data_IF_173085924596
#
_entry.id   IF_173085924596
#
_cell.length_a   1.000
_cell.length_b   1.000
_cell.length_c   1.000
_cell.angle_alpha   90.00
_cell.angle_beta   90.00
_cell.angle_gamma   90.00
#
_symmetry.space_group_name_H-M   'P 1'
#
loop_
_entity.id
_entity.type
_entity.pdbx_description
1 polymer ?
2 non-polymer ?
3 non-polymer ?
4 non-polymer ?
5 non-polymer ?
6 water ?
#
# COMPACT_ATOMS: atom_id res chain seq x y z
N UNK A 1 -16.23 -11.83 6.76
CA UNK A 1 -15.03 -11.60 7.61
C UNK A 1 -14.14 -10.49 7.04
N UNK A 2 -13.28 -9.96 7.89
CA UNK A 2 -12.33 -8.91 7.53
C UNK A 2 -11.71 -8.32 8.79
N UNK A 3 -10.47 -7.85 8.64
CA UNK A 3 -9.72 -7.29 9.73
C UNK A 3 -9.68 -5.78 9.68
N UNK A 4 -9.59 -5.12 10.85
CA UNK A 4 -9.51 -3.66 10.82
C UNK A 4 -8.06 -3.18 10.63
N UNK A 5 -7.92 -1.95 10.14
CA UNK A 5 -6.64 -1.32 9.95
C UNK A 5 -6.13 -0.87 11.30
N UNK A 6 -4.82 -0.75 11.44
CA UNK A 6 -4.25 -0.24 12.68
C UNK A 6 -3.17 0.81 12.38
N UNK A 7 -2.60 0.79 11.18
CA UNK A 7 -1.55 1.76 10.94
C UNK A 7 -0.21 1.06 10.74
N UNK A 8 0.79 1.83 10.43
CA UNK A 8 2.11 1.32 10.10
C UNK A 8 3.04 0.93 11.25
N UNK A 9 2.73 1.37 12.46
CA UNK A 9 3.63 1.16 13.59
C UNK A 9 4.16 -0.23 13.83
N UNK A 10 3.27 -1.19 14.03
CA UNK A 10 3.72 -2.55 14.28
C UNK A 10 4.48 -3.16 13.13
N UNK A 11 4.02 -2.95 11.90
CA UNK A 11 4.73 -3.51 10.75
C UNK A 11 6.11 -2.95 10.70
N UNK A 12 6.19 -1.65 10.89
CA UNK A 12 7.45 -0.97 10.80
C UNK A 12 8.46 -1.36 11.86
N UNK A 13 7.97 -1.72 13.04
CA UNK A 13 8.83 -2.11 14.14
C UNK A 13 9.54 -3.44 13.88
N UNK A 14 8.87 -4.40 13.24
CA UNK A 14 9.47 -5.70 12.93
C UNK A 14 10.16 -5.72 11.58
N UNK A 15 9.72 -4.86 10.67
CA UNK A 15 10.29 -4.83 9.34
C UNK A 15 10.91 -3.48 9.04
N UNK A 16 11.97 -3.13 9.79
CA UNK A 16 12.64 -1.85 9.65
C UNK A 16 13.28 -1.53 8.28
N UNK A 17 13.82 -2.54 7.60
CA UNK A 17 14.45 -2.32 6.30
C UNK A 17 13.41 -1.86 5.28
N UNK A 18 12.28 -2.56 5.21
CA UNK A 18 11.22 -2.16 4.28
C UNK A 18 10.66 -0.78 4.69
N UNK A 19 10.47 -0.55 5.99
CA UNK A 19 9.93 0.72 6.44
C UNK A 19 10.83 1.90 6.11
N UNK A 20 12.14 1.74 6.32
CA UNK A 20 13.05 2.83 6.02
C UNK A 20 13.09 3.07 4.50
N UNK A 21 12.91 2.04 3.69
CA UNK A 21 12.91 2.23 2.24
C UNK A 21 11.59 2.87 1.81
N UNK A 22 10.49 2.38 2.39
CA UNK A 22 9.16 2.90 2.06
C UNK A 22 9.05 4.40 2.35
N UNK A 23 9.67 4.79 3.44
CA UNK A 23 9.66 6.18 3.89
C UNK A 23 10.07 7.14 2.80
N UNK A 24 10.89 6.71 1.87
CA UNK A 24 11.34 7.63 0.82
C UNK A 24 10.55 7.54 -0.48
N UNK A 25 9.47 6.74 -0.51
CA UNK A 25 8.70 6.60 -1.74
C UNK A 25 7.59 7.66 -1.84
N UNK A 26 7.06 7.87 -3.03
CA UNK A 26 6.00 8.86 -3.20
C UNK A 26 4.79 8.47 -2.34
N UNK A 27 4.57 7.18 -2.19
CA UNK A 27 3.45 6.71 -1.38
C UNK A 27 3.50 7.28 0.03
N UNK A 28 4.69 7.26 0.66
CA UNK A 28 4.88 7.76 2.03
C UNK A 28 4.54 9.24 2.16
N UNK A 29 4.76 9.98 1.09
CA UNK A 29 4.50 11.42 1.08
C UNK A 29 3.21 11.82 0.37
N UNK A 30 2.31 10.86 0.15
CA UNK A 30 1.05 11.10 -0.55
C UNK A 30 0.23 12.25 0.04
N UNK A 31 0.24 12.38 1.36
CA UNK A 31 -0.56 13.48 1.90
C UNK A 31 0.07 14.84 1.61
N UNK A 32 1.39 14.92 1.42
CA UNK A 32 2.02 16.23 1.16
C UNK A 32 1.48 16.80 -0.16
N UNK A 33 1.13 15.91 -1.09
CA UNK A 33 0.58 16.33 -2.40
C UNK A 33 -0.77 17.07 -2.26
N UNK A 34 -1.47 16.83 -1.16
CA UNK A 34 -2.80 17.47 -0.97
C UNK A 34 -2.69 18.81 -0.29
N UNK A 35 -1.47 19.16 0.11
CA UNK A 35 -1.27 20.46 0.78
C UNK A 35 -1.23 21.61 -0.21
N UNK A 36 -1.59 22.81 0.24
CA UNK A 36 -1.58 23.99 -0.62
C UNK A 36 -0.21 24.25 -1.22
N UNK A 37 -0.19 24.67 -2.48
CA UNK A 37 1.02 25.02 -3.19
C UNK A 37 2.08 23.96 -3.43
N UNK A 38 1.72 22.69 -3.25
CA UNK A 38 2.66 21.60 -3.53
C UNK A 38 2.16 21.00 -4.84
N UNK A 39 3.08 20.70 -5.76
CA UNK A 39 2.75 20.10 -7.05
C UNK A 39 1.76 20.96 -7.84
N UNK A 40 2.04 22.26 -7.84
CA UNK A 40 1.24 23.26 -8.55
C UNK A 40 1.03 22.96 -10.03
N UNK A 41 2.10 22.64 -10.75
CA UNK A 41 1.99 22.39 -12.19
C UNK A 41 1.10 21.20 -12.53
N UNK A 42 1.31 20.08 -11.84
CA UNK A 42 0.51 18.86 -12.05
C UNK A 42 -0.96 19.15 -11.73
N UNK A 43 -1.17 19.86 -10.63
CA UNK A 43 -2.53 20.21 -10.23
C UNK A 43 -3.21 21.06 -11.33
N UNK A 44 -2.49 22.03 -11.90
CA UNK A 44 -3.11 22.89 -12.94
C UNK A 44 -3.46 22.09 -14.20
N UNK A 45 -2.61 21.16 -14.56
CA UNK A 45 -2.84 20.32 -15.73
C UNK A 45 -4.14 19.52 -15.52
N UNK A 46 -4.42 19.13 -14.29
CA UNK A 46 -5.64 18.37 -13.97
C UNK A 46 -6.79 19.30 -13.59
N UNK A 47 -6.62 20.60 -13.84
CA UNK A 47 -7.63 21.59 -13.50
C UNK A 47 -8.05 21.68 -12.04
N UNK A 48 -7.10 21.46 -11.14
CA UNK A 48 -7.32 21.54 -9.71
C UNK A 48 -6.74 22.89 -9.32
N UNK A 49 -7.02 23.32 -8.09
CA UNK A 49 -6.57 24.61 -7.59
C UNK A 49 -5.24 24.41 -6.88
N UNK A 50 -4.16 25.00 -7.41
CA UNK A 50 -2.81 24.89 -6.83
C UNK A 50 -2.62 25.49 -5.44
N UNK A 51 -3.53 26.35 -4.98
CA UNK A 51 -3.41 26.96 -3.66
C UNK A 51 -4.40 26.39 -2.65
N UNK A 52 -5.26 25.49 -3.07
CA UNK A 52 -6.25 24.92 -2.15
C UNK A 52 -5.67 23.89 -1.18
N UNK A 53 -6.18 23.88 0.04
CA UNK A 53 -5.75 22.89 1.02
C UNK A 53 -6.69 21.71 0.80
N UNK A 54 -6.21 20.63 0.19
CA UNK A 54 -7.07 19.46 -0.06
C UNK A 54 -6.90 18.37 1.01
N UNK A 55 -6.10 18.62 2.05
CA UNK A 55 -5.88 17.60 3.10
C UNK A 55 -7.08 17.16 3.91
N UNK A 56 -8.21 17.86 3.82
CA UNK A 56 -9.38 17.40 4.54
C UNK A 56 -10.58 17.27 3.59
N UNK A 57 -10.30 17.09 2.31
CA UNK A 57 -11.35 16.95 1.32
C UNK A 57 -11.65 15.48 1.09
N UNK A 58 -12.85 15.05 1.40
CA UNK A 58 -13.22 13.67 1.19
C UNK A 58 -13.21 13.24 -0.27
N UNK A 59 -13.08 14.16 -1.23
CA UNK A 59 -12.99 13.74 -2.65
C UNK A 59 -11.51 13.44 -2.97
N UNK A 60 -10.61 13.56 -1.97
CA UNK A 60 -9.17 13.35 -2.25
C UNK A 60 -8.45 12.45 -1.31
N UNK A 61 -8.66 12.65 -0.01
CA UNK A 61 -7.86 11.87 0.97
C UNK A 61 -7.89 10.36 0.87
N UNK A 62 -8.98 9.82 0.35
CA UNK A 62 -9.17 8.40 0.33
C UNK A 62 -8.13 7.60 -0.40
N UNK A 63 -7.39 8.23 -1.30
CA UNK A 63 -6.38 7.46 -2.04
C UNK A 63 -5.00 7.91 -1.61
N UNK A 64 -4.93 8.70 -0.55
CA UNK A 64 -3.65 9.21 -0.11
C UNK A 64 -3.39 8.84 1.35
N UNK A 65 -4.17 7.89 1.86
CA UNK A 65 -4.06 7.42 3.26
C UNK A 65 -4.43 5.96 3.27
N UNK A 66 -4.26 5.31 4.43
CA UNK A 66 -4.62 3.92 4.62
C UNK A 66 -6.10 3.70 5.08
N UNK A 67 -6.81 2.83 4.37
CA UNK A 67 -8.15 2.39 4.78
C UNK A 67 -9.27 3.38 4.93
N UNK A 68 -9.28 4.40 4.07
CA UNK A 68 -10.37 5.34 4.14
C UNK A 68 -11.70 4.61 3.89
N UNK A 69 -12.70 4.85 4.73
CA UNK A 69 -13.98 4.19 4.53
C UNK A 69 -14.05 2.75 4.99
N UNK A 70 -13.01 2.30 5.68
CA UNK A 70 -12.95 0.93 6.16
C UNK A 70 -12.73 0.90 7.66
N UNK A 71 -13.14 -0.20 8.28
CA UNK A 71 -12.99 -0.27 9.73
C UNK A 71 -11.54 -0.09 10.19
N UNK A 72 -11.36 0.80 11.15
CA UNK A 72 -10.04 1.09 11.69
C UNK A 72 -9.24 2.08 10.85
N UNK A 73 -9.78 2.38 9.67
CA UNK A 73 -9.10 3.28 8.77
C UNK A 73 -9.07 4.76 9.07
N UNK A 74 -8.25 5.47 8.30
CA UNK A 74 -8.08 6.92 8.44
C UNK A 74 -9.43 7.57 8.27
N UNK A 75 -9.72 8.60 9.06
CA UNK A 75 -10.95 9.40 8.92
C UNK A 75 -10.52 10.86 9.04
N UNK A 76 -11.26 11.77 8.40
CA UNK A 76 -10.90 13.18 8.44
C UNK A 76 -11.08 13.69 9.86
N UNK A 77 -12.00 13.08 10.61
CA UNK A 77 -12.20 13.49 12.02
C UNK A 77 -11.04 13.00 12.92
N UNK A 78 -10.47 11.84 12.62
CA UNK A 78 -9.35 11.29 13.40
C UNK A 78 -8.28 10.81 12.42
N UNK A 79 -7.53 11.74 11.85
CA UNK A 79 -6.48 11.45 10.87
C UNK A 79 -5.20 10.99 11.53
N UNK A 80 -5.14 9.73 11.87
CA UNK A 80 -3.95 9.18 12.53
C UNK A 80 -2.68 9.33 11.71
N UNK A 81 -1.62 9.91 12.30
CA UNK A 81 -0.40 10.01 11.50
C UNK A 81 0.08 8.66 10.98
N UNK A 82 -0.16 7.59 11.75
CA UNK A 82 0.27 6.25 11.32
C UNK A 82 -0.61 5.64 10.20
N UNK A 83 -1.62 6.38 9.76
CA UNK A 83 -2.45 5.91 8.64
C UNK A 83 -2.38 6.97 7.53
N UNK A 84 -1.48 7.94 7.69
CA UNK A 84 -1.32 9.03 6.72
C UNK A 84 -0.28 8.65 5.66
N UNK A 85 -0.63 8.81 4.38
CA UNK A 85 0.30 8.38 3.36
C UNK A 85 -0.16 6.99 3.02
N UNK A 86 0.23 6.47 1.85
CA UNK A 86 -0.19 5.15 1.45
C UNK A 86 0.84 4.22 2.06
N UNK A 87 0.42 3.52 3.11
CA UNK A 87 1.32 2.67 3.88
C UNK A 87 1.21 1.19 3.74
N UNK A 88 1.79 0.47 4.72
CA UNK A 88 1.86 -0.99 4.62
C UNK A 88 0.57 -1.75 4.37
N UNK A 89 -0.49 -1.43 5.13
CA UNK A 89 -1.77 -2.12 4.98
C UNK A 89 -2.52 -1.74 3.71
N UNK A 90 -2.20 -0.61 3.10
CA UNK A 90 -2.85 -0.26 1.83
C UNK A 90 -2.52 -1.30 0.76
N UNK A 91 -1.37 -1.98 0.88
CA UNK A 91 -1.02 -3.02 -0.11
C UNK A 91 -1.11 -4.44 0.44
N UNK A 92 -0.59 -4.63 1.65
CA UNK A 92 -0.59 -5.97 2.26
C UNK A 92 -1.94 -6.33 2.92
N UNK A 93 -2.82 -5.34 3.07
CA UNK A 93 -4.12 -5.55 3.67
C UNK A 93 -4.14 -5.16 5.13
N UNK A 94 -5.30 -4.88 5.74
CA UNK A 94 -5.36 -4.52 7.17
C UNK A 94 -4.74 -5.65 7.97
N UNK A 95 -3.89 -5.25 8.91
CA UNK A 95 -3.10 -6.18 9.67
C UNK A 95 -3.49 -6.63 11.04
N UNK A 96 -4.59 -6.12 11.59
CA UNK A 96 -4.98 -6.50 12.94
C UNK A 96 -4.87 -7.96 13.29
N UNK A 97 -5.38 -8.84 12.43
CA UNK A 97 -5.37 -10.28 12.68
C UNK A 97 -4.12 -11.04 12.19
N UNK A 98 -3.58 -10.67 11.05
CA UNK A 98 -2.42 -11.42 10.61
C UNK A 98 -1.11 -10.99 11.27
N UNK A 99 -1.00 -9.80 11.80
CA UNK A 99 0.30 -9.47 12.36
C UNK A 99 0.62 -10.33 13.57
N UNK A 100 -0.42 -10.90 14.20
CA UNK A 100 -0.22 -11.75 15.36
C UNK A 100 0.38 -13.07 14.90
N UNK A 101 -0.02 -13.53 13.73
CA UNK A 101 0.51 -14.77 13.19
C UNK A 101 1.97 -14.52 12.75
N UNK A 102 2.32 -13.29 12.36
CA UNK A 102 3.71 -13.02 11.98
C UNK A 102 4.59 -13.16 13.24
N UNK A 103 4.08 -12.66 14.36
CA UNK A 103 4.83 -12.78 15.62
C UNK A 103 4.98 -14.25 16.03
N UNK A 104 3.86 -14.95 16.17
CA UNK A 104 3.94 -16.34 16.63
C UNK A 104 4.69 -17.26 15.66
N UNK A 105 4.51 -17.03 14.38
CA UNK A 105 5.17 -17.85 13.36
C UNK A 105 6.68 -17.63 13.35
N UNK A 106 7.07 -16.39 13.57
CA UNK A 106 8.47 -16.01 13.58
C UNK A 106 9.13 -16.62 14.80
N UNK A 107 8.38 -16.66 15.90
CA UNK A 107 8.90 -17.23 17.14
C UNK A 107 9.09 -18.74 16.97
N UNK A 108 8.08 -19.38 16.39
CA UNK A 108 8.11 -20.82 16.16
C UNK A 108 9.27 -21.19 15.23
N UNK A 109 9.47 -20.36 14.21
CA UNK A 109 10.57 -20.62 13.29
C UNK A 109 11.93 -20.43 13.98
N UNK A 110 12.08 -19.39 14.77
CA UNK A 110 13.36 -19.12 15.43
C UNK A 110 13.73 -20.24 16.41
N UNK A 111 12.72 -20.80 17.05
CA UNK A 111 12.91 -21.85 18.04
C UNK A 111 13.06 -23.26 17.46
N UNK A 112 12.40 -23.53 16.34
CA UNK A 112 12.45 -24.86 15.75
C UNK A 112 12.43 -25.00 14.25
N UNK A 113 12.54 -23.91 13.50
CA UNK A 113 12.50 -24.04 12.06
C UNK A 113 11.15 -24.40 11.46
N UNK A 114 10.10 -24.36 12.26
CA UNK A 114 8.78 -24.68 11.76
C UNK A 114 8.30 -23.56 10.84
N UNK A 115 7.81 -23.92 9.67
CA UNK A 115 7.30 -22.93 8.72
C UNK A 115 5.78 -22.93 8.85
N UNK A 116 5.15 -21.80 8.54
CA UNK A 116 3.70 -21.63 8.61
C UNK A 116 3.19 -21.42 7.19
N UNK A 117 2.08 -22.08 6.81
CA UNK A 117 1.57 -21.89 5.44
C UNK A 117 1.00 -20.47 5.19
N UNK A 118 1.24 -19.91 4.01
CA UNK A 118 0.68 -18.58 3.69
C UNK A 118 -0.86 -18.63 3.78
N UNK A 119 -1.42 -19.82 3.55
CA UNK A 119 -2.86 -20.04 3.62
C UNK A 119 -3.45 -19.53 4.94
N UNK A 120 -2.71 -19.71 6.03
CA UNK A 120 -3.20 -19.24 7.32
C UNK A 120 -3.24 -17.71 7.36
N UNK A 121 -2.30 -17.04 6.69
CA UNK A 121 -2.26 -15.58 6.71
C UNK A 121 -3.35 -14.99 5.83
N UNK A 122 -3.61 -15.65 4.71
CA UNK A 122 -4.64 -15.17 3.79
C UNK A 122 -5.98 -15.24 4.50
N UNK A 123 -6.16 -16.29 5.30
CA UNK A 123 -7.40 -16.48 6.05
C UNK A 123 -7.57 -15.32 7.00
N UNK A 124 -6.47 -14.73 7.46
CA UNK A 124 -6.51 -13.61 8.39
C UNK A 124 -6.51 -12.26 7.68
N UNK A 125 -6.75 -12.27 6.37
CA UNK A 125 -6.83 -11.05 5.61
C UNK A 125 -5.60 -10.57 4.86
N UNK A 126 -4.48 -11.30 4.92
CA UNK A 126 -3.28 -10.79 4.21
C UNK A 126 -3.43 -10.90 2.72
N UNK A 127 -2.95 -9.89 2.02
CA UNK A 127 -3.04 -9.87 0.57
C UNK A 127 -1.73 -10.35 -0.05
N UNK A 128 -1.80 -11.38 -0.88
CA UNK A 128 -0.60 -11.85 -1.62
C UNK A 128 -0.76 -11.66 -3.13
N UNK A 129 -1.80 -10.93 -3.56
CA UNK A 129 -2.07 -10.71 -4.98
C UNK A 129 -1.89 -9.23 -5.37
N UNK A 130 -2.42 -8.34 -4.53
CA UNK A 130 -2.24 -6.89 -4.67
C UNK A 130 -2.94 -6.12 -5.81
N UNK A 131 -3.06 -6.72 -6.98
CA UNK A 131 -3.64 -5.97 -8.10
C UNK A 131 -4.90 -5.18 -7.80
N UNK A 132 -5.91 -5.84 -7.22
CA UNK A 132 -7.13 -5.14 -6.89
C UNK A 132 -6.93 -3.93 -6.01
N UNK A 133 -6.11 -4.04 -4.95
CA UNK A 133 -5.86 -2.88 -4.11
C UNK A 133 -5.16 -1.75 -4.86
N UNK A 134 -4.14 -2.04 -5.67
CA UNK A 134 -3.48 -0.93 -6.36
C UNK A 134 -4.52 -0.30 -7.30
N UNK A 135 -5.35 -1.16 -7.91
CA UNK A 135 -6.32 -0.67 -8.88
C UNK A 135 -7.39 0.21 -8.28
N UNK A 136 -7.76 -0.03 -7.03
CA UNK A 136 -8.80 0.79 -6.41
C UNK A 136 -8.38 2.25 -6.29
N UNK A 137 -7.07 2.52 -6.35
CA UNK A 137 -6.57 3.87 -6.33
C UNK A 137 -6.15 4.34 -7.72
N UNK A 138 -5.27 3.60 -8.35
CA UNK A 138 -4.72 4.01 -9.64
C UNK A 138 -5.63 3.92 -10.86
N UNK A 139 -6.52 2.94 -10.88
CA UNK A 139 -7.44 2.76 -12.02
C UNK A 139 -8.87 3.13 -11.65
N UNK A 140 -9.03 3.95 -10.61
CA UNK A 140 -10.37 4.33 -10.19
C UNK A 140 -10.80 5.64 -10.89
N UNK A 141 -11.16 5.55 -12.18
CA UNK A 141 -11.63 6.72 -12.90
C UNK A 141 -12.73 6.25 -13.84
N UNK A 142 -13.53 7.18 -14.32
CA UNK A 142 -14.64 6.79 -15.17
C UNK A 142 -14.20 6.11 -16.44
N UNK A 143 -14.87 5.01 -16.75
CA UNK A 143 -14.57 4.26 -17.96
C UNK A 143 -13.22 3.56 -17.94
N UNK A 144 -12.63 3.38 -16.76
CA UNK A 144 -11.33 2.74 -16.72
C UNK A 144 -11.43 1.27 -17.03
N UNK A 145 -10.32 0.64 -17.39
CA UNK A 145 -10.31 -0.81 -17.69
C UNK A 145 -10.70 -1.66 -16.46
N UNK A 146 -10.57 -1.09 -15.26
CA UNK A 146 -10.90 -1.78 -14.03
C UNK A 146 -12.39 -1.67 -13.71
N UNK A 147 -13.04 -2.82 -13.54
CA UNK A 147 -14.49 -2.87 -13.31
C UNK A 147 -15.02 -2.27 -12.01
N UNK A 148 -14.18 -2.11 -10.99
CA UNK A 148 -14.70 -1.57 -9.75
C UNK A 148 -14.78 -0.06 -9.58
N UNK A 149 -14.49 0.73 -10.62
CA UNK A 149 -14.47 2.18 -10.45
C UNK A 149 -15.75 2.84 -9.95
N UNK A 150 -15.62 3.73 -8.97
CA UNK A 150 -16.74 4.48 -8.43
C UNK A 150 -16.17 5.72 -7.79
N UNK A 151 -16.93 6.81 -7.87
CA UNK A 151 -16.50 8.08 -7.35
C UNK A 151 -16.28 8.04 -5.86
N UNK A 152 -15.39 8.92 -5.35
CA UNK A 152 -14.64 9.92 -6.11
C UNK A 152 -13.52 9.29 -6.94
N UNK A 153 -13.26 9.86 -8.12
CA UNK A 153 -12.24 9.34 -9.05
C UNK A 153 -10.95 10.09 -8.91
N UNK A 154 -9.86 9.47 -9.34
CA UNK A 154 -8.57 10.13 -9.30
C UNK A 154 -8.53 11.12 -10.45
N UNK A 155 -8.04 12.34 -10.20
CA UNK A 155 -7.92 13.38 -11.22
C UNK A 155 -6.82 13.05 -12.21
N UNK A 156 -5.93 12.16 -11.83
CA UNK A 156 -4.77 11.84 -12.65
C UNK A 156 -4.93 10.60 -13.52
N UNK A 157 -5.44 10.85 -14.72
CA UNK A 157 -5.75 9.81 -15.69
C UNK A 157 -5.00 9.95 -17.01
N UNK A 158 -4.96 8.87 -17.81
CA UNK A 158 -4.27 8.90 -19.11
C UNK A 158 -4.75 10.09 -19.95
N UNK A 159 -6.01 10.50 -19.75
CA UNK A 159 -6.58 11.62 -20.50
C UNK A 159 -5.86 12.91 -20.13
N UNK A 160 -5.58 13.07 -18.84
CA UNK A 160 -4.86 14.26 -18.42
C UNK A 160 -3.44 14.20 -18.98
N UNK A 161 -2.80 13.05 -18.85
CA UNK A 161 -1.42 12.92 -19.32
C UNK A 161 -1.11 11.43 -19.45
N UNK A 162 -0.51 11.03 -20.56
CA UNK A 162 -0.24 9.62 -20.80
C UNK A 162 0.66 8.96 -19.76
N UNK A 163 1.46 9.77 -19.06
CA UNK A 163 2.32 9.24 -18.01
C UNK A 163 1.50 8.64 -16.87
N UNK A 164 0.23 9.01 -16.73
CA UNK A 164 -0.58 8.45 -15.66
C UNK A 164 -1.20 7.11 -16.04
N UNK A 165 -0.61 6.40 -16.98
CA UNK A 165 -1.15 5.12 -17.42
C UNK A 165 -0.60 4.05 -16.49
N UNK A 166 -1.48 3.33 -15.79
CA UNK A 166 -1.08 2.31 -14.82
C UNK A 166 -1.26 0.88 -15.32
N UNK A 167 -0.19 0.10 -15.31
CA UNK A 167 -0.25 -1.30 -15.67
C UNK A 167 0.36 -2.05 -14.47
N UNK A 168 -0.43 -2.87 -13.80
CA UNK A 168 0.05 -3.57 -12.58
C UNK A 168 1.36 -4.32 -12.73
N UNK A 169 1.46 -5.16 -13.75
CA UNK A 169 2.66 -5.97 -13.92
C UNK A 169 3.92 -5.15 -14.10
N UNK A 170 3.77 -3.89 -14.56
CA UNK A 170 4.91 -3.03 -14.75
C UNK A 170 5.18 -2.19 -13.50
N UNK A 171 4.13 -1.54 -12.99
CA UNK A 171 4.32 -0.67 -11.85
C UNK A 171 4.72 -1.36 -10.56
N UNK A 172 4.27 -2.60 -10.38
CA UNK A 172 4.63 -3.28 -9.13
C UNK A 172 6.14 -3.54 -9.07
N UNK A 173 6.78 -3.46 -10.24
CA UNK A 173 8.24 -3.67 -10.32
C UNK A 173 8.97 -2.35 -10.42
N UNK A 174 8.27 -1.24 -10.19
CA UNK A 174 8.87 0.09 -10.32
C UNK A 174 9.76 0.44 -9.15
N UNK A 175 11.02 -0.01 -9.26
CA UNK A 175 11.99 0.20 -8.22
C UNK A 175 12.18 1.63 -7.72
N UNK A 176 11.83 2.63 -8.52
CA UNK A 176 11.97 4.01 -8.08
C UNK A 176 10.84 4.42 -7.14
N UNK A 177 9.78 3.63 -7.08
CA UNK A 177 8.66 4.03 -6.25
C UNK A 177 8.06 3.01 -5.31
N UNK A 178 8.58 1.78 -5.32
CA UNK A 178 8.12 0.74 -4.40
C UNK A 178 9.27 0.53 -3.40
N UNK A 179 9.00 0.06 -2.17
CA UNK A 179 10.12 -0.17 -1.23
C UNK A 179 10.98 -1.31 -1.75
N UNK A 180 12.28 -1.20 -1.47
CA UNK A 180 13.27 -2.23 -1.84
C UNK A 180 12.85 -3.56 -1.24
N UNK A 181 13.27 -4.66 -1.86
CA UNK A 181 12.94 -5.97 -1.34
C UNK A 181 14.16 -6.53 -0.63
N UNK A 182 13.92 -7.19 0.50
CA UNK A 182 15.01 -7.76 1.30
C UNK A 182 14.77 -9.24 1.47
N UNK A 183 15.85 -10.00 1.58
CA UNK A 183 15.73 -11.46 1.71
C UNK A 183 14.93 -11.90 2.95
N UNK A 184 14.09 -12.92 2.76
CA UNK A 184 13.29 -13.50 3.85
C UNK A 184 14.01 -14.78 4.31
N UNK A 185 13.84 -15.17 5.57
CA UNK A 185 14.46 -16.40 6.08
C UNK A 185 13.62 -17.57 5.61
N UNK A 186 12.34 -17.33 5.32
CA UNK A 186 11.51 -18.42 4.84
C UNK A 186 10.49 -18.95 5.83
N UNK A 187 10.07 -18.11 6.78
CA UNK A 187 9.13 -18.52 7.80
C UNK A 187 7.84 -19.05 7.20
N UNK A 188 7.34 -18.35 6.18
CA UNK A 188 6.09 -18.74 5.52
C UNK A 188 6.30 -19.47 4.21
N UNK A 189 5.37 -20.35 3.86
CA UNK A 189 5.48 -21.06 2.60
C UNK A 189 4.16 -21.48 1.98
N UNK A 190 4.21 -21.89 0.72
CA UNK A 190 3.01 -22.34 0.04
C UNK A 190 2.18 -21.19 -0.53
N UNK A 191 1.05 -21.56 -1.14
CA UNK A 191 0.11 -20.64 -1.76
C UNK A 191 -0.89 -20.09 -0.73
N UNK A 192 -1.50 -18.92 -1.02
CA UNK A 192 -1.24 -18.15 -2.25
C UNK A 192 0.07 -17.39 -2.07
N UNK A 193 0.89 -17.43 -3.10
CA UNK A 193 2.18 -16.75 -3.12
C UNK A 193 2.14 -15.79 -4.29
N UNK A 194 2.57 -14.56 -4.05
CA UNK A 194 2.58 -13.52 -5.07
C UNK A 194 3.34 -14.03 -6.28
N UNK A 195 2.84 -13.78 -7.48
CA UNK A 195 3.49 -14.25 -8.69
C UNK A 195 4.92 -13.84 -8.94
N UNK A 196 5.37 -12.72 -8.37
CA UNK A 196 6.74 -12.25 -8.53
C UNK A 196 7.55 -12.42 -7.24
N UNK A 197 7.01 -13.15 -6.26
CA UNK A 197 7.72 -13.33 -4.99
C UNK A 197 9.12 -13.94 -5.15
N UNK A 198 9.19 -15.06 -5.84
CA UNK A 198 10.51 -15.70 -6.02
C UNK A 198 11.46 -14.80 -6.81
N UNK A 199 10.94 -14.15 -7.84
CA UNK A 199 11.74 -13.21 -8.62
C UNK A 199 12.28 -12.11 -7.72
N UNK A 200 11.41 -11.52 -6.87
CA UNK A 200 11.87 -10.45 -5.99
C UNK A 200 12.87 -10.95 -4.94
N UNK A 201 12.67 -12.17 -4.45
CA UNK A 201 13.58 -12.69 -3.40
C UNK A 201 14.94 -13.06 -4.02
N UNK A 202 14.94 -13.53 -5.26
CA UNK A 202 16.21 -13.92 -5.89
C UNK A 202 17.08 -12.69 -6.11
N UNK A 203 16.44 -11.57 -6.38
CA UNK A 203 17.15 -10.32 -6.61
C UNK A 203 17.22 -9.41 -5.40
N UNK A 204 16.69 -9.86 -4.25
CA UNK A 204 16.64 -9.04 -3.03
C UNK A 204 17.96 -8.68 -2.37
N UNK A 205 17.95 -7.55 -1.66
CA UNK A 205 19.11 -7.09 -0.93
C UNK A 205 19.19 -7.93 0.36
N UNK A 206 20.42 -8.17 0.88
CA UNK A 206 20.53 -8.98 2.11
C UNK A 206 19.80 -8.34 3.27
N UNK A 207 19.18 -9.17 4.10
CA UNK A 207 18.44 -8.66 5.26
C UNK A 207 19.40 -7.82 6.06
N UNK A 208 20.68 -7.96 5.70
CA UNK A 208 21.80 -7.24 6.31
C UNK A 208 22.38 -8.03 7.49
#
# INVERSE_FOLDING_TARGET
ADAPFEGRKKCSSCHKAQAQSWKDTAHAKAMESLKPNVKKEAKQKAKLDPAKDYTQDKDCVGCHVDGFGQKGGYTIESPKPMLTGVGCESCHGPGRNFRGDHRKSGQAFEKSGKKTPRKDLAKKGQDFHFEERCSACHLNYEGSPWKGAKAPYTPFTPEVDAKYTFKFDEMVKEVKAMHEHYKLEGVFEGEPKFKFHDEFQASAKPAKKGK
#
